data_IF_927401987562
#
_entry.id   IF_927401987562
#
_cell.length_a   1.000
_cell.length_b   1.000
_cell.length_c   1.000
_cell.angle_alpha   90.00
_cell.angle_beta   90.00
_cell.angle_gamma   90.00
#
_symmetry.space_group_name_H-M   'P 1'
#
loop_
_entity.id
_entity.type
_entity.pdbx_description
1 polymer ?
#
# COMPACT_ATOMS: atom_id res chain seq x y z
N UNK A 1 5.65 -5.22 28.62
CA UNK A 1 4.79 -5.81 27.13
C UNK A 1 5.35 -5.30 26.23
N UNK A 2 5.84 -6.00 25.31
CA UNK A 2 6.76 -5.15 24.16
C UNK A 2 5.57 -4.67 23.25
N UNK A 3 5.62 -3.60 22.59
CA UNK A 3 5.09 -3.04 20.92
C UNK A 3 4.91 -4.13 20.14
N UNK A 4 4.10 -4.23 19.58
CA UNK A 4 3.27 -4.91 18.11
C UNK A 4 3.12 -4.20 16.79
N UNK A 5 3.33 -2.98 16.80
CA UNK A 5 3.27 -1.67 15.69
C UNK A 5 4.48 -1.60 15.26
N UNK A 6 4.59 -1.07 14.10
CA UNK A 6 6.36 -0.11 13.90
C UNK A 6 5.60 1.22 13.94
N UNK A 7 6.78 2.04 14.30
CA UNK A 7 6.96 3.64 14.40
C UNK A 7 6.78 3.82 12.59
N UNK A 8 6.76 5.33 12.68
CA UNK A 8 7.22 5.95 11.51
C UNK A 8 8.42 5.87 10.70
N UNK A 9 9.04 6.01 11.74
CA UNK A 9 10.89 6.19 11.41
C UNK A 9 11.01 3.93 11.01
N UNK A 10 10.30 3.34 11.74
CA UNK A 10 10.69 1.73 11.06
C UNK A 10 10.14 1.72 9.92
N UNK A 11 8.78 2.37 9.19
CA UNK A 11 8.46 2.02 8.25
C UNK A 11 9.56 2.53 6.73
N UNK A 12 9.53 3.79 7.63
CA UNK A 12 10.94 4.53 6.35
C UNK A 12 12.18 3.93 6.39
N UNK A 13 12.47 3.26 7.09
CA UNK A 13 13.56 2.20 7.11
C UNK A 13 13.61 1.15 6.81
N UNK A 14 12.51 0.57 6.81
CA UNK A 14 11.55 -0.46 5.63
C UNK A 14 11.83 -0.14 4.33
N UNK A 15 11.12 1.17 4.08
CA UNK A 15 10.73 1.31 2.55
C UNK A 15 12.27 1.97 1.81
N UNK A 16 13.21 2.30 2.23
CA UNK A 16 14.85 2.61 2.16
C UNK A 16 15.34 1.42 2.21
N UNK A 17 14.73 0.28 2.93
CA UNK A 17 15.51 -0.68 2.30
C UNK A 17 14.94 -1.67 1.42
N UNK A 18 14.00 -1.06 0.36
CA UNK A 18 13.66 -1.72 -0.36
C UNK A 18 14.92 -1.39 -1.99
N UNK A 19 15.09 -0.58 -1.58
CA UNK A 19 16.23 -0.09 -3.24
C UNK A 19 17.31 -0.52 -3.42
N UNK A 20 17.50 -1.46 -2.16
CA UNK A 20 18.75 -2.84 -2.68
C UNK A 20 17.77 -4.14 -2.52
N UNK A 21 16.97 -4.39 -3.20
CA UNK A 21 16.62 -5.56 -3.28
C UNK A 21 15.88 -5.54 -4.57
N UNK A 22 15.71 -6.84 -5.61
CA UNK A 22 15.25 -6.85 -6.67
C UNK A 22 13.55 -6.17 -6.49
N UNK A 23 13.38 -5.26 -8.06
CA UNK A 23 12.16 -4.99 -8.06
C UNK A 23 12.02 -3.83 -6.78
N UNK A 24 12.82 -2.73 -6.77
CA UNK A 24 12.50 -1.88 -5.87
C UNK A 24 11.32 -1.06 -5.86
N UNK A 25 11.13 -0.61 -7.11
CA UNK A 25 9.72 0.18 -6.80
C UNK A 25 8.04 -0.86 -6.76
N UNK A 26 8.32 -1.83 -6.89
CA UNK A 26 7.52 -2.74 -6.95
C UNK A 26 7.29 -3.07 -5.55
N UNK A 27 8.46 -3.17 -4.80
CA UNK A 27 8.34 -3.30 -2.84
C UNK A 27 7.88 -2.36 -2.24
N UNK A 28 8.67 -1.52 -2.87
CA UNK A 28 8.82 0.31 -2.15
C UNK A 28 6.57 0.15 -2.20
N UNK A 29 6.27 -0.21 -3.53
CA UNK A 29 4.79 -0.07 -3.51
C UNK A 29 3.89 -0.66 -2.84
N UNK A 30 4.21 -2.26 -2.74
CA UNK A 30 3.19 -3.00 -1.59
C UNK A 30 3.34 -2.65 -0.56
N UNK A 31 4.73 -2.09 0.01
CA UNK A 31 4.76 -1.53 1.35
C UNK A 31 3.73 -0.48 1.54
N UNK A 32 3.58 0.57 0.78
CA UNK A 32 2.57 1.69 0.93
C UNK A 32 1.55 1.50 1.01
N UNK A 33 0.97 0.52 -0.07
CA UNK A 33 -0.12 0.12 -0.23
C UNK A 33 -0.92 -0.55 1.14
N UNK A 34 0.22 -1.27 1.32
CA UNK A 34 -0.07 -2.39 2.40
C UNK A 34 -0.37 -1.07 4.46
N UNK A 35 0.62 -0.25 4.17
CA UNK A 35 0.46 0.74 5.35
C UNK A 35 -0.29 1.94 5.08
N UNK A 36 -0.57 2.64 3.84
CA UNK A 36 -1.75 3.71 3.88
C UNK A 36 -3.13 2.82 3.49
N UNK A 37 -3.22 2.12 2.88
CA UNK A 37 -4.97 1.57 2.62
C UNK A 37 -4.83 0.16 3.54
N UNK A 38 -3.94 -0.06 4.14
CA UNK A 38 -4.40 -1.20 5.19
C UNK A 38 -4.61 -2.96 4.39
N UNK A 39 -3.99 -2.72 3.08
CA UNK A 39 -4.10 -4.25 2.25
C UNK A 39 -3.89 -5.19 3.12
N UNK A 40 -4.43 -6.30 3.22
CA UNK A 40 -3.62 -7.66 3.68
C UNK A 40 -2.90 -8.24 2.34
N UNK A 41 -2.03 -8.89 2.82
CA UNK A 41 -0.95 -9.29 1.85
C UNK A 41 -1.72 -10.23 0.55
N UNK A 42 -2.84 -10.74 1.18
CA UNK A 42 -3.59 -11.74 -0.27
C UNK A 42 -4.28 -10.48 -0.94
N UNK A 43 -4.60 -9.33 -0.26
CA UNK A 43 -5.33 -8.20 -1.11
C UNK A 43 -4.41 -8.33 -1.77
N UNK A 44 -3.31 -7.79 -1.72
CA UNK A 44 -2.07 -7.21 -2.82
C UNK A 44 -2.11 -8.08 -3.68
N UNK A 45 -2.01 -9.17 -3.77
CA UNK A 45 -1.87 -10.06 -4.47
C UNK A 45 -3.29 -10.21 -5.69
N UNK A 46 -4.19 -9.54 -5.33
CA UNK A 46 -4.82 -9.34 -6.35
C UNK A 46 -5.06 -7.88 -7.10
N UNK A 47 -4.34 -6.82 -6.21
CA UNK A 47 -4.68 -5.55 -6.73
C UNK A 47 -4.48 -5.20 -8.21
N UNK A 48 -5.43 -4.97 -8.86
CA UNK A 48 -5.28 -4.57 -10.69
C UNK A 48 -5.12 -3.04 -10.59
N UNK A 49 -4.47 -2.81 -12.25
CA UNK A 49 -4.66 -1.44 -12.21
C UNK A 49 -6.03 -0.74 -12.67
N UNK A 50 -7.06 -1.50 -12.96
CA UNK A 50 -8.45 -1.06 -12.94
C UNK A 50 -8.92 -0.51 -12.14
N UNK A 51 -8.51 -1.17 -10.74
CA UNK A 51 -8.59 -0.59 -9.64
C UNK A 51 -8.30 0.79 -9.08
N UNK A 52 -7.38 1.80 -9.91
CA UNK A 52 -6.98 2.81 -9.68
C UNK A 52 -7.81 4.04 -10.88
N UNK A 53 -8.28 4.95 -10.07
CA UNK A 53 -8.69 6.01 -10.80
C UNK A 53 -7.64 7.19 -10.74
N UNK A 54 -6.57 7.57 -11.51
CA UNK A 54 -5.69 8.38 -11.81
C UNK A 54 -6.49 9.90 -11.53
N UNK A 55 -7.54 9.85 -12.29
CA UNK A 55 -8.22 11.39 -12.53
C UNK A 55 -8.93 12.00 -11.65
N UNK A 56 -9.48 10.65 -10.97
CA UNK A 56 -10.58 10.82 -9.56
C UNK A 56 -9.82 10.86 -8.30
N UNK A 57 -8.56 10.75 -8.70
CA UNK A 57 -7.36 10.23 -7.33
C UNK A 57 -8.02 9.07 -6.29
N UNK A 58 -8.86 8.73 -6.49
CA UNK A 58 -9.46 7.31 -6.01
C UNK A 58 -8.61 5.91 -6.34
N UNK A 59 -8.96 4.77 -5.32
CA UNK A 59 -8.14 3.34 -5.28
C UNK A 59 -9.49 2.92 -4.48
N UNK A 60 -9.75 1.63 -5.04
CA UNK A 60 -11.16 0.74 -4.72
C UNK A 60 -10.13 -0.66 -4.49
N UNK A 61 -10.78 -0.18 -3.15
CA UNK A 61 -10.24 -1.66 -1.98
C UNK A 61 -11.20 -2.68 -2.31
N UNK A 62 -10.72 -4.00 -2.90
CA UNK A 62 -11.80 -5.07 -2.91
C UNK A 62 -10.68 -5.56 -1.81
N UNK A 63 -11.88 -5.74 -0.56
CA UNK A 63 -11.36 -6.57 0.34
C UNK A 63 -12.20 -7.99 0.72
N UNK A 64 -11.17 -8.88 0.51
CA UNK A 64 -11.10 -10.20 0.73
C UNK A 64 -12.20 -10.55 2.18
N UNK A 65 -13.19 -11.91 2.16
CA UNK A 65 -14.05 -12.62 2.90
C UNK A 65 -15.16 -11.51 3.01
N UNK A 66 -15.11 -10.97 4.56
CA UNK A 66 -16.26 -10.60 5.25
C UNK A 66 -15.89 -9.07 5.33
N UNK A 67 -14.92 -8.25 4.62
CA UNK A 67 -14.10 -6.50 4.55
C UNK A 67 -15.34 -6.50 3.70
N UNK A 68 -15.34 -5.29 4.28
CA UNK A 68 -15.72 -3.85 3.29
C UNK A 68 -14.93 -3.70 2.23
N UNK A 69 -15.35 -3.49 1.21
CA UNK A 69 -15.00 -3.08 0.37
C UNK A 69 -15.22 -1.78 0.38
N UNK A 70 -14.43 -0.50 -0.35
CA UNK A 70 -14.42 0.88 -0.72
C UNK A 70 -13.64 1.68 -1.17
N UNK A 71 -13.60 2.97 -1.33
CA UNK A 71 -12.82 3.54 -2.10
C UNK A 71 -12.22 4.19 -0.83
N UNK A 72 -10.61 4.36 -1.63
CA UNK A 72 -9.70 5.50 -0.48
C UNK A 72 -9.13 6.51 -1.58
N UNK A 73 -8.88 7.81 -0.86
CA UNK A 73 -8.15 8.50 -1.90
C UNK A 73 -7.21 7.81 -1.89
N UNK A 74 -6.05 7.82 -3.04
CA UNK A 74 -4.85 8.64 -3.53
C UNK A 74 -4.30 9.77 -2.66
N UNK A 75 -3.16 9.26 -2.03
CA UNK A 75 -2.32 10.55 -1.16
C UNK A 75 -1.41 11.07 -2.56
N UNK A 76 -1.19 12.70 -2.34
CA UNK A 76 -0.07 12.84 -2.83
C UNK A 76 1.04 12.21 -3.21
N UNK A 77 1.85 11.78 -2.47
CA UNK A 77 2.97 10.90 -2.54
C UNK A 77 2.77 9.58 -3.43
N UNK A 78 1.66 9.29 -3.29
CA UNK A 78 1.03 7.57 -4.65
C UNK A 78 1.12 8.06 -6.09
N UNK A 79 0.70 9.39 -6.37
CA UNK A 79 0.37 9.91 -7.93
C UNK A 79 1.55 10.96 -7.80
N UNK A 80 2.41 11.75 -7.36
CA UNK A 80 3.18 12.75 -7.57
C UNK A 80 4.64 12.07 -8.11
N UNK A 81 5.16 11.53 -9.37
CA UNK A 81 6.48 10.93 -9.36
C UNK A 81 7.36 11.97 -9.72
#
# INVERSE_FOLDING_TARGET
MKRKYLTQEEIEKLLSATDRMPFPERNRCLILMAFIHGFRASELLGLRLSDIDLAGRQLYIRRLKNGFSTCHPLLPDEYNV
#
